data_IF_232665264011
#
_entry.id   IF_232665264011
#
_cell.length_a   1.000
_cell.length_b   1.000
_cell.length_c   1.000
_cell.angle_alpha   90.00
_cell.angle_beta   90.00
_cell.angle_gamma   90.00
#
_symmetry.space_group_name_H-M   'P 1'
#
loop_
_entity.id
_entity.type
_entity.pdbx_description
1 polymer ?
#
# COMPACT_ATOMS: atom_id res chain seq x y z
N UNK A 1 6.27 39.26 14.43
CA UNK A 1 7.12 38.70 13.46
C UNK A 1 7.36 36.84 13.95
N UNK A 2 7.64 36.47 15.09
CA UNK A 2 7.94 34.94 15.35
C UNK A 2 6.96 34.09 15.94
N UNK A 3 5.71 34.27 15.47
CA UNK A 3 4.46 34.23 16.14
C UNK A 3 3.77 33.60 14.41
N UNK A 4 4.07 34.32 13.95
CA UNK A 4 4.10 33.87 11.92
C UNK A 4 5.02 32.64 11.77
N UNK A 5 5.91 33.06 11.70
CA UNK A 5 7.24 31.77 11.49
C UNK A 5 6.61 30.58 11.66
N UNK A 6 5.88 30.39 13.26
CA UNK A 6 5.59 29.61 13.83
C UNK A 6 4.41 28.51 13.19
N UNK A 7 3.61 29.42 12.51
CA UNK A 7 1.89 29.09 12.12
C UNK A 7 3.06 28.41 10.48
N UNK A 8 3.81 28.82 9.94
CA UNK A 8 4.09 28.12 8.06
C UNK A 8 4.77 27.11 8.85
N UNK A 9 6.08 27.11 9.62
CA UNK A 9 6.57 25.66 9.99
C UNK A 9 5.45 24.73 10.31
N UNK A 10 4.08 24.74 11.14
CA UNK A 10 3.62 23.91 11.60
C UNK A 10 2.51 23.51 10.22
N UNK A 11 2.28 24.91 9.49
CA UNK A 11 1.44 24.47 7.77
C UNK A 11 2.28 23.72 7.01
N UNK A 12 4.18 23.62 7.25
CA UNK A 12 4.50 22.62 6.18
C UNK A 12 4.42 21.17 6.57
N UNK A 13 4.74 20.93 7.95
CA UNK A 13 4.81 20.05 8.55
C UNK A 13 3.63 19.07 7.91
N UNK A 14 1.86 19.61 8.34
CA UNK A 14 0.94 19.41 8.21
C UNK A 14 0.80 18.61 6.52
N UNK A 15 1.19 19.85 5.77
CA UNK A 15 1.14 19.38 4.27
C UNK A 15 2.15 18.21 3.82
N UNK A 16 3.40 17.85 4.68
CA UNK A 16 4.08 16.50 4.32
C UNK A 16 3.71 15.40 4.87
N UNK A 17 2.48 15.36 5.56
CA UNK A 17 1.61 14.24 6.08
C UNK A 17 0.94 13.78 4.65
N UNK A 18 1.74 13.88 3.38
CA UNK A 18 1.16 13.44 2.40
C UNK A 18 0.78 11.41 2.98
N UNK A 19 -0.21 10.94 2.70
CA UNK A 19 -0.46 9.57 2.74
C UNK A 19 0.59 8.91 1.07
N UNK A 20 1.97 9.10 2.32
CA UNK A 20 3.19 8.34 0.82
C UNK A 20 2.40 7.21 0.84
N UNK A 21 2.33 6.80 -0.13
CA UNK A 21 1.96 5.29 -0.87
C UNK A 21 3.42 4.24 -0.75
N UNK A 22 3.37 3.51 -0.51
CA UNK A 22 4.41 2.29 -0.40
C UNK A 22 5.05 1.96 -1.92
N UNK A 23 6.52 2.17 -2.50
CA UNK A 23 6.67 1.95 -3.64
C UNK A 23 6.92 0.42 -3.14
N UNK A 24 7.34 -0.08 -4.67
CA UNK A 24 8.15 -1.44 -4.39
C UNK A 24 9.14 -2.39 -3.34
N UNK A 25 8.63 -3.44 -2.81
CA UNK A 25 9.30 -4.03 -1.94
C UNK A 25 9.22 -2.78 -0.71
N UNK A 26 8.44 -2.02 -0.42
CA UNK A 26 8.08 -1.47 0.95
C UNK A 26 6.96 -2.40 1.62
N UNK A 27 6.94 -2.20 3.21
CA UNK A 27 6.36 -2.64 3.93
C UNK A 27 5.03 -2.22 3.70
N UNK A 28 4.19 -2.65 3.70
CA UNK A 28 2.59 -2.57 3.70
C UNK A 28 1.95 -3.65 4.76
N UNK A 29 0.71 -3.11 5.18
CA UNK A 29 -0.17 -3.58 6.06
C UNK A 29 -1.57 -3.36 4.99
N UNK A 30 -2.82 -4.07 4.82
CA UNK A 30 -3.53 -3.77 4.05
C UNK A 30 -4.56 -2.77 4.76
N UNK A 31 -4.36 -2.02 5.82
CA UNK A 31 -5.08 -0.57 5.91
C UNK A 31 -4.86 0.55 5.31
N UNK A 32 -5.50 1.57 5.30
CA UNK A 32 -4.93 3.23 4.28
C UNK A 32 -3.76 3.60 4.28
N UNK A 33 -3.71 3.77 5.33
CA UNK A 33 -1.91 3.89 6.17
C UNK A 33 -1.11 3.77 5.39
N UNK A 34 -0.83 2.65 4.88
CA UNK A 34 0.19 1.68 4.31
C UNK A 34 -0.38 1.23 3.01
N UNK A 35 -1.29 1.74 2.11
CA UNK A 35 -1.35 1.32 0.44
C UNK A 35 -0.38 1.65 -0.04
N UNK A 36 -0.19 0.62 -1.17
CA UNK A 36 0.73 0.79 -2.34
C UNK A 36 0.33 1.77 -3.19
N UNK A 37 1.53 2.00 -3.76
CA UNK A 37 1.40 3.09 -5.13
C UNK A 37 0.94 2.11 -6.38
N UNK A 38 0.37 3.04 -7.11
CA UNK A 38 -0.35 2.61 -8.80
C UNK A 38 -1.23 1.56 -8.32
N UNK A 39 -0.21 0.63 -9.60
CA UNK A 39 -1.02 -0.98 -9.49
C UNK A 39 -0.34 -2.05 -8.77
N UNK A 40 0.81 -1.51 -7.69
CA UNK A 40 1.22 -2.40 -6.60
C UNK A 40 0.38 -2.92 -5.96
N UNK A 41 0.51 -4.12 -5.47
CA UNK A 41 -0.50 -5.02 -4.74
C UNK A 41 0.19 -5.53 -2.89
N UNK A 42 -0.67 -5.22 -2.12
CA UNK A 42 0.28 -5.43 -0.56
C UNK A 42 0.07 -7.23 -0.50
N UNK A 43 1.19 -7.42 -0.97
CA UNK A 43 1.15 -9.23 -0.52
C UNK A 43 1.61 -9.43 0.96
N UNK A 44 0.74 -10.01 1.91
CA UNK A 44 0.63 -10.17 3.36
C UNK A 44 1.53 -11.61 3.09
N UNK A 45 2.72 -11.67 3.92
CA UNK A 45 3.57 -12.84 4.43
C UNK A 45 2.88 -13.14 5.61
N UNK A 46 2.01 -12.64 6.45
CA UNK A 46 1.86 -12.70 7.81
C UNK A 46 0.59 -11.89 8.40
N UNK A 47 0.08 -11.78 9.53
CA UNK A 47 -0.56 -10.90 9.94
C UNK A 47 -0.56 -9.26 9.89
N UNK A 48 -1.41 -8.70 9.16
CA UNK A 48 -1.08 -7.42 9.10
C UNK A 48 0.58 -6.94 8.81
N UNK A 49 1.41 -7.88 8.19
CA UNK A 49 2.76 -7.68 7.55
C UNK A 49 2.58 -8.08 6.09
N UNK A 50 3.19 -7.27 5.45
CA UNK A 50 3.27 -7.68 3.75
C UNK A 50 4.36 -6.83 3.33
N UNK A 51 4.20 -7.08 1.80
CA UNK A 51 5.64 -6.12 1.06
C UNK A 51 4.28 -5.84 -0.42
N UNK A 52 5.34 -4.75 -0.84
CA UNK A 52 4.28 -3.65 -2.23
C UNK A 52 5.33 -4.83 -3.34
N UNK A 53 4.25 -5.49 -4.05
CA UNK A 53 4.44 -6.02 -5.48
C UNK A 53 3.90 -5.57 -6.32
N UNK A 54 4.30 -6.05 -7.62
CA UNK A 54 3.67 -5.95 -8.54
C UNK A 54 2.78 -7.21 -9.09
N UNK A 55 2.39 -7.81 -8.42
CA UNK A 55 1.38 -9.38 -8.04
C UNK A 55 1.51 -9.90 -7.33
N UNK A 56 0.38 -10.83 -7.11
CA UNK A 56 -0.01 -11.61 -6.03
C UNK A 56 0.56 -12.93 -6.30
N UNK A 57 1.56 -13.50 -5.57
CA UNK A 57 1.90 -15.04 -5.83
C UNK A 57 0.49 -16.22 -5.58
N UNK A 58 0.80 -17.66 -5.83
CA UNK A 58 -0.16 -18.47 -5.79
C UNK A 58 -0.63 -18.11 -4.28
N UNK A 59 -1.87 -18.61 -3.54
CA UNK A 59 -2.42 -18.98 -2.53
C UNK A 59 -2.50 -17.42 -1.92
N UNK A 60 -2.50 -16.62 -2.18
CA UNK A 60 -2.79 -15.16 -1.83
C UNK A 60 -4.20 -14.83 -1.86
N UNK A 61 -4.68 -13.98 -1.09
CA UNK A 61 -5.66 -13.01 -1.64
C UNK A 61 -6.19 -12.11 -2.58
N UNK A 62 -6.86 -12.58 -3.23
CA UNK A 62 -7.02 -11.30 -4.80
C UNK A 62 -8.86 -11.42 -4.60
N UNK A 63 -8.73 -9.38 -5.23
CA UNK A 63 -10.09 -9.42 -5.14
C UNK A 63 -10.24 -9.18 -6.98
N UNK A 64 -8.99 -9.33 -7.83
CA UNK A 64 -9.28 -8.77 -9.30
C UNK A 64 -8.33 -10.12 -9.65
N UNK A 65 -8.87 -11.23 -11.09
CA UNK A 65 -7.48 -11.74 -11.95
C UNK A 65 -6.38 -11.25 -12.13
N UNK A 66 -6.35 -9.93 -12.34
CA UNK A 66 -5.21 -8.55 -12.64
C UNK A 66 -4.13 -8.76 -11.78
N UNK A 67 -4.66 -8.89 -10.35
CA UNK A 67 -3.31 -8.56 -9.52
C UNK A 67 -3.20 -10.41 -9.39
N UNK A 68 -3.37 -10.93 -9.52
CA UNK A 68 -2.41 -12.53 -9.72
C UNK A 68 -1.34 -12.41 -10.41
N UNK A 69 -0.28 -12.93 -10.26
CA UNK A 69 0.97 -13.23 -11.23
C UNK A 69 0.57 -13.65 -12.05
N UNK A 70 -0.49 -15.01 -11.81
CA UNK A 70 -0.83 -16.26 -12.87
C UNK A 70 -2.16 -15.64 -13.94
N UNK A 71 -2.91 -14.42 -13.44
CA UNK A 71 -4.04 -13.74 -13.84
C UNK A 71 -5.47 -14.18 -13.70
N UNK A 72 -5.12 -15.41 -12.77
CA UNK A 72 -6.52 -15.94 -12.40
C UNK A 72 -6.54 -16.01 -10.91
N UNK A 73 -7.65 -15.33 -10.52
CA UNK A 73 -8.38 -15.28 -8.97
C UNK A 73 -9.13 -16.21 -8.95
N UNK A 74 -9.16 -17.71 -8.39
CA UNK A 74 -9.75 -18.48 -8.12
C UNK A 74 -11.17 -18.36 -7.02
N UNK A 75 -12.31 -18.46 -8.16
CA UNK A 75 -13.65 -18.05 -6.55
C UNK A 75 -13.27 -16.74 -6.04
N UNK A 76 -12.37 -15.57 -6.74
CA UNK A 76 -12.40 -14.16 -6.44
C UNK A 76 -11.85 -14.16 -4.67
N UNK A 77 -11.15 -15.13 -4.24
CA UNK A 77 -10.59 -15.52 -3.13
C UNK A 77 -9.45 -15.72 -3.04
N UNK A 78 -8.93 -16.21 -4.20
CA UNK A 78 -7.68 -17.11 -3.90
C UNK A 78 -6.82 -17.15 -5.65
N UNK A 79 -5.38 -16.38 -5.78
CA UNK A 79 -4.73 -16.45 -6.71
C UNK A 79 -3.71 -18.07 -6.88
N UNK A 80 -4.54 -18.66 -7.99
CA UNK A 80 -3.98 -20.16 -8.48
C UNK A 80 -3.24 -20.34 -8.97
#
# INVERSE_FOLDING_TARGET
>A
MRSAFVCLLAFVVIVTAQDRCKQLGETCDRTVFNRCCGDLTCVLTGFAEGTCQRCLPQGHFCFYDSECCSGDCAWYRFCR
#
